data_IF_490104834276
#
_entry.id   IF_490104834276
#
_cell.length_a   1.000
_cell.length_b   1.000
_cell.length_c   1.000
_cell.angle_alpha   90.00
_cell.angle_beta   90.00
_cell.angle_gamma   90.00
#
_symmetry.space_group_name_H-M   'P 1'
#
loop_
_entity.id
_entity.type
_entity.pdbx_description
1 polymer ?
#
# COMPACT_ATOMS: atom_id res chain seq x y z
N UNK A 1 -14.35 40.78 4.46
CA UNK A 1 -13.20 40.18 3.72
C UNK A 1 -13.39 38.69 3.86
N UNK A 2 -13.91 38.00 2.81
CA UNK A 2 -14.36 36.55 2.56
C UNK A 2 -13.19 35.82 1.98
N UNK A 3 -13.05 34.82 2.79
CA UNK A 3 -12.27 33.61 2.36
C UNK A 3 -13.08 32.48 1.44
N UNK A 4 -12.16 32.55 0.25
CA UNK A 4 -12.42 31.70 -0.74
C UNK A 4 -12.89 30.39 -0.60
N UNK A 5 -13.54 29.96 -0.67
CA UNK A 5 -13.47 28.20 -0.60
C UNK A 5 -13.32 27.87 -1.61
N UNK A 6 -12.19 27.17 -2.27
CA UNK A 6 -11.38 26.43 -2.88
C UNK A 6 -12.10 24.89 -2.60
N UNK A 7 -13.28 24.64 -3.81
CA UNK A 7 -13.76 23.42 -3.45
C UNK A 7 -12.68 22.30 -3.83
N UNK A 8 -11.51 21.30 -3.50
CA UNK A 8 -10.87 20.50 -4.65
C UNK A 8 -11.85 19.54 -5.05
N UNK A 9 -11.81 19.87 -6.73
CA UNK A 9 -12.33 18.71 -7.36
C UNK A 9 -11.47 17.46 -7.68
N UNK A 10 -11.84 16.33 -7.20
CA UNK A 10 -11.47 15.34 -7.28
C UNK A 10 -11.43 15.03 -8.50
N UNK A 11 -10.61 14.70 -9.57
CA UNK A 11 -10.88 14.52 -10.80
C UNK A 11 -11.62 12.94 -11.15
N UNK A 12 -12.18 12.71 -12.03
CA UNK A 12 -13.01 11.63 -12.02
C UNK A 12 -12.24 10.73 -12.92
N UNK A 13 -11.68 9.88 -12.94
CA UNK A 13 -10.54 9.17 -13.58
C UNK A 13 -11.47 8.57 -14.64
N UNK A 14 -11.11 8.87 -16.14
CA UNK A 14 -11.99 8.19 -17.17
C UNK A 14 -10.74 7.39 -17.74
N UNK A 15 -10.74 6.02 -17.52
CA UNK A 15 -10.03 4.99 -18.20
C UNK A 15 -10.81 3.55 -18.15
N UNK A 16 -11.77 3.84 -19.04
CA UNK A 16 -12.61 2.24 -19.74
C UNK A 16 -11.79 2.09 -20.79
N UNK A 17 -11.45 0.78 -20.71
CA UNK A 17 -10.83 -0.60 -21.53
C UNK A 17 -10.04 -1.76 -21.38
N UNK A 18 -9.86 -1.37 -19.61
CA UNK A 18 -8.85 -2.43 -19.20
C UNK A 18 -9.82 -3.77 -18.02
N UNK A 19 -10.73 -2.85 -17.78
CA UNK A 19 -11.46 -3.51 -16.51
C UNK A 19 -11.93 -4.87 -16.25
N UNK A 20 -12.28 -5.47 -17.27
CA UNK A 20 -12.98 -6.85 -17.42
C UNK A 20 -11.57 -7.90 -17.27
N UNK A 21 -10.39 -7.84 -17.81
CA UNK A 21 -9.15 -8.61 -17.15
C UNK A 21 -9.02 -8.19 -16.11
N UNK A 22 -8.53 -7.35 -15.67
CA UNK A 22 -8.10 -6.78 -14.55
C UNK A 22 -8.80 -6.74 -13.07
N UNK A 23 -10.40 -6.48 -13.44
CA UNK A 23 -11.39 -7.10 -12.32
C UNK A 23 -11.35 -9.42 -12.19
N UNK A 24 -11.35 -9.25 -13.24
CA UNK A 24 -11.25 -11.61 -13.27
C UNK A 24 -10.37 -11.37 -12.40
N UNK A 25 -8.67 -11.04 -12.57
CA UNK A 25 -7.17 -11.39 -12.10
C UNK A 25 -7.48 -11.02 -10.37
N UNK A 26 -7.81 -9.55 -9.87
CA UNK A 26 -8.72 -9.33 -8.75
C UNK A 26 -9.50 -10.29 -7.79
N UNK A 27 -10.56 -10.69 -8.80
CA UNK A 27 -11.36 -11.28 -8.14
C UNK A 27 -10.66 -12.80 -7.87
N UNK A 28 -10.57 -13.50 -8.73
CA UNK A 28 -9.26 -14.46 -8.64
C UNK A 28 -8.52 -14.50 -7.29
N UNK A 29 -7.54 -13.57 -7.29
CA UNK A 29 -6.59 -13.14 -6.24
C UNK A 29 -7.46 -13.34 -4.95
N UNK A 30 -8.41 -12.32 -4.61
CA UNK A 30 -9.01 -12.03 -3.43
C UNK A 30 -9.89 -13.76 -3.27
N UNK A 31 -10.37 -14.58 -3.87
CA UNK A 31 -11.00 -15.92 -4.15
C UNK A 31 -9.45 -17.32 -2.87
N UNK A 32 -8.44 -16.95 -3.62
CA UNK A 32 -7.00 -17.35 -3.30
C UNK A 32 -6.63 -17.10 -1.91
N UNK A 33 -6.93 -15.27 -1.86
CA UNK A 33 -6.59 -14.70 -0.57
C UNK A 33 -7.57 -15.58 0.53
N UNK A 34 -8.68 -15.17 0.60
CA UNK A 34 -9.63 -15.79 1.34
C UNK A 34 -9.73 -17.67 1.99
N UNK A 35 -9.03 -18.12 0.59
CA UNK A 35 -8.84 -19.56 1.14
C UNK A 35 -7.33 -19.47 1.59
N UNK A 36 -6.55 -18.84 1.25
CA UNK A 36 -5.27 -18.59 2.60
C UNK A 36 -5.55 -18.39 3.81
N UNK A 37 -6.49 -17.46 4.23
CA UNK A 37 -6.50 -17.13 5.88
C UNK A 37 -7.45 -17.90 5.87
N UNK A 38 -8.54 -18.64 5.19
CA UNK A 38 -9.53 -20.22 6.41
C UNK A 38 -8.29 -20.92 6.68
N UNK A 39 -7.46 -21.41 5.24
CA UNK A 39 -6.66 -22.77 6.07
C UNK A 39 -5.27 -22.20 6.77
N UNK A 40 -4.76 -21.03 6.59
CA UNK A 40 -3.73 -21.06 7.57
C UNK A 40 -3.85 -19.52 8.50
N UNK A 41 -3.58 -20.11 9.90
CA UNK A 41 -3.44 -18.73 10.94
C UNK A 41 -2.12 -18.15 9.90
N UNK A 42 -2.72 -16.97 9.40
CA UNK A 42 -1.30 -15.61 8.90
C UNK A 42 -0.58 -15.57 9.58
N UNK A 43 -0.39 -15.62 10.86
CA UNK A 43 0.73 -15.45 11.98
C UNK A 43 1.56 -16.45 12.16
N UNK A 44 1.26 -17.59 12.06
CA UNK A 44 2.17 -18.65 11.86
C UNK A 44 2.87 -18.83 10.13
N UNK A 45 2.19 -18.59 9.51
CA UNK A 45 3.15 -18.50 7.86
C UNK A 45 4.26 -17.57 7.87
N UNK A 46 4.09 -16.26 9.01
CA UNK A 46 5.53 -15.57 8.94
C UNK A 46 6.17 -16.03 9.71
N UNK A 47 6.33 -17.34 9.99
CA UNK A 47 7.80 -18.12 10.47
C UNK A 47 8.61 -18.77 10.05
N UNK A 48 7.26 -19.44 8.66
CA UNK A 48 8.01 -20.38 7.97
C UNK A 48 9.35 -19.50 6.91
N UNK A 49 10.35 -20.83 6.41
CA UNK A 49 11.15 -19.74 5.41
C UNK A 49 9.81 -19.80 3.83
N UNK A 50 10.45 -18.62 3.42
CA UNK A 50 10.21 -17.83 2.07
C UNK A 50 10.19 -19.28 1.02
N UNK A 51 10.98 -20.01 1.04
CA UNK A 51 11.16 -20.98 0.14
C UNK A 51 9.99 -22.21 0.62
N UNK A 52 9.60 -22.12 1.48
CA UNK A 52 8.29 -22.88 2.24
C UNK A 52 6.93 -22.34 1.69
N UNK A 53 6.83 -21.31 2.00
CA UNK A 53 5.75 -20.07 1.84
C UNK A 53 5.45 -20.36 0.39
N UNK A 54 6.50 -20.32 -0.25
CA UNK A 54 6.48 -19.83 -1.94
C UNK A 54 5.71 -21.39 -2.63
N UNK A 55 6.52 -22.58 -2.26
CA UNK A 55 5.58 -23.94 -2.59
C UNK A 55 4.12 -24.04 -2.54
N UNK A 56 3.58 -24.10 -1.22
CA UNK A 56 2.27 -23.81 -0.46
C UNK A 56 1.31 -23.11 -1.29
N UNK A 57 2.05 -21.66 -1.62
CA UNK A 57 1.04 -20.27 -2.39
C UNK A 57 0.96 -21.47 -3.94
N UNK A 58 2.30 -21.68 -4.33
CA UNK A 58 2.38 -22.35 -6.06
C UNK A 58 1.14 -23.34 -5.68
N UNK A 59 1.25 -24.58 -5.08
CA UNK A 59 0.33 -25.87 -4.85
C UNK A 59 -1.03 -25.56 -4.90
N UNK A 60 -1.15 -24.09 -4.24
CA UNK A 60 -2.83 -23.76 -3.60
C UNK A 60 -3.31 -23.39 -5.07
N UNK A 61 -2.38 -22.46 -5.52
CA UNK A 61 -3.08 -21.71 -7.24
C UNK A 61 -2.99 -22.55 -7.75
N UNK A 62 -1.95 -23.89 -8.26
CA UNK A 62 -2.16 -24.37 -9.34
C UNK A 62 -3.45 -25.47 -9.08
N UNK A 63 -4.00 -26.42 -7.45
CA UNK A 63 -5.30 -26.47 -7.28
C UNK A 63 -6.27 -25.78 -7.41
N UNK A 64 -6.25 -24.60 -7.23
CA UNK A 64 -7.66 -23.79 -7.61
C UNK A 64 -7.90 -23.35 -9.08
N UNK A 65 -6.66 -23.05 -10.14
CA UNK A 65 -6.89 -22.88 -11.12
C UNK A 65 -7.47 -24.53 -12.04
N UNK A 66 -6.86 -25.22 -11.71
CA UNK A 66 -7.41 -26.27 -12.25
C UNK A 66 -9.06 -27.13 -11.91
N UNK A 67 -9.46 -26.55 -10.39
CA UNK A 67 -10.65 -26.89 -10.35
C UNK A 67 -11.78 -25.67 -11.00
N UNK A 68 -11.40 -24.68 -10.75
CA UNK A 68 -12.37 -23.90 -11.65
C UNK A 68 -12.12 -23.80 -13.19
N UNK A 69 -11.51 -24.68 -13.23
CA UNK A 69 -10.42 -24.41 -15.05
C UNK A 69 -10.43 -23.04 -15.70
N UNK A 70 -9.90 -22.57 -15.05
CA UNK A 70 -9.53 -21.05 -15.21
C UNK A 70 -8.33 -21.11 -16.53
N UNK A 71 -8.45 -20.52 -17.56
CA UNK A 71 -7.20 -20.89 -18.39
C UNK A 71 -6.43 -19.33 -18.01
N UNK A 72 -5.07 -19.32 -17.33
CA UNK A 72 -4.37 -18.34 -17.44
C UNK A 72 -2.74 -18.74 -17.82
N UNK A 73 -2.27 -17.84 -18.57
CA UNK A 73 -1.09 -18.16 -19.01
C UNK A 73 0.04 -17.87 -17.92
N UNK A 74 1.26 -18.38 -18.51
CA UNK A 74 2.29 -18.51 -16.98
C UNK A 74 2.91 -17.52 -16.12
N UNK A 75 3.09 -16.27 -17.58
CA UNK A 75 3.32 -15.11 -17.11
C UNK A 75 2.61 -14.47 -15.77
N UNK A 76 0.91 -14.71 -16.35
CA UNK A 76 -0.16 -14.29 -14.83
C UNK A 76 -0.36 -14.93 -13.98
N UNK A 77 0.89 -16.52 -14.54
CA UNK A 77 0.36 -17.48 -13.02
C UNK A 77 1.66 -17.13 -11.97
N UNK A 78 3.16 -16.85 -12.65
CA UNK A 78 3.83 -16.01 -11.76
C UNK A 78 3.92 -14.75 -11.25
N UNK A 79 2.70 -14.29 -11.82
CA UNK A 79 2.39 -13.16 -11.14
C UNK A 79 1.59 -12.89 -10.25
N UNK A 80 0.27 -13.91 -9.95
CA UNK A 80 -0.53 -14.05 -8.96
C UNK A 80 0.40 -14.65 -7.82
N UNK A 81 1.32 -16.07 -7.94
CA UNK A 81 1.98 -16.49 -7.22
C UNK A 81 2.64 -15.44 -6.38
N UNK A 82 3.63 -14.35 -7.03
CA UNK A 82 4.04 -13.62 -6.46
C UNK A 82 3.40 -12.21 -5.76
N UNK A 83 2.31 -11.72 -6.20
CA UNK A 83 1.68 -11.06 -5.63
C UNK A 83 0.70 -11.96 -4.03
N UNK A 84 0.48 -12.93 -4.26
CA UNK A 84 -0.15 -13.77 -3.28
C UNK A 84 0.87 -14.00 -2.18
N UNK A 85 2.19 -13.97 -2.52
CA UNK A 85 3.40 -14.31 -1.76
C UNK A 85 3.82 -12.76 -1.23
N UNK A 86 4.15 -11.87 -1.81
CA UNK A 86 4.12 -10.08 -0.88
C UNK A 86 3.31 -10.25 -0.24
N UNK A 87 1.71 -10.47 -0.49
CA UNK A 87 0.43 -10.42 0.70
C UNK A 87 0.82 -11.21 2.06
N UNK A 88 1.56 -12.67 1.61
CA UNK A 88 1.41 -13.30 3.04
C UNK A 88 2.68 -12.23 3.78
N UNK A 89 3.64 -12.15 3.10
CA UNK A 89 5.48 -11.98 3.70
C UNK A 89 5.44 -10.37 4.07
N UNK A 90 5.04 -9.73 2.65
CA UNK A 90 5.53 -7.89 2.68
C UNK A 90 4.03 -7.55 3.40
N UNK A 91 4.28 -6.06 2.87
CA UNK A 91 2.97 -5.31 2.98
C UNK A 91 1.78 -4.98 1.85
N UNK A 92 1.77 -6.26 1.29
CA UNK A 92 0.97 -7.02 0.30
C UNK A 92 0.26 -6.22 -0.86
N UNK A 93 -0.24 -5.25 -1.03
CA UNK A 93 -0.54 -4.62 -2.27
C UNK A 93 0.07 -3.06 -2.19
N UNK A 94 1.14 -2.41 -1.20
CA UNK A 94 1.51 -1.67 -1.06
C UNK A 94 2.55 -1.83 -1.63
N UNK A 95 3.11 -2.91 -2.07
CA UNK A 95 4.42 -2.93 -2.24
C UNK A 95 5.21 -2.79 -3.56
N UNK A 96 4.35 -2.23 -4.86
CA UNK A 96 4.52 -1.97 -6.06
C UNK A 96 4.61 -0.20 -5.90
N UNK A 97 4.03 0.47 -4.52
CA UNK A 97 4.30 1.88 -4.58
C UNK A 97 5.39 2.16 -3.90
N UNK A 98 5.55 1.19 -2.81
CA UNK A 98 6.54 1.39 -1.79
C UNK A 98 7.68 0.80 -3.28
N UNK A 99 7.84 0.57 -3.60
CA UNK A 99 9.04 0.55 -4.92
C UNK A 99 9.66 1.10 -5.65
N UNK A 100 8.43 1.90 -6.17
CA UNK A 100 8.21 3.38 -7.06
C UNK A 100 9.10 4.34 -6.26
N UNK A 101 10.07 5.03 -6.72
CA UNK A 101 10.65 6.14 -6.46
C UNK A 101 10.44 7.76 -7.06
N UNK A 102 8.65 7.40 -7.72
CA UNK A 102 8.49 8.86 -7.54
C UNK A 102 6.98 9.01 -7.27
N UNK A 103 6.85 8.18 -6.11
CA UNK A 103 5.72 7.92 -4.70
C UNK A 103 6.48 8.81 -3.65
N UNK A 104 6.37 10.12 -3.31
CA UNK A 104 6.28 10.64 -2.20
C UNK A 104 5.42 10.05 -0.77
N UNK A 105 4.05 10.45 -0.84
CA UNK A 105 3.01 9.87 0.13
C UNK A 105 2.12 9.09 -0.09
N UNK A 106 1.72 8.21 0.89
CA UNK A 106 0.78 6.60 0.19
C UNK A 106 -0.21 7.37 1.11
N UNK A 107 -1.58 7.12 0.54
CA UNK A 107 -2.87 7.59 1.74
C UNK A 107 -3.82 6.81 1.08
N UNK A 108 -4.28 5.53 2.16
CA UNK A 108 -5.02 4.39 2.77
C UNK A 108 -6.00 5.02 3.21
N UNK A 109 -7.40 5.72 2.42
CA UNK A 109 -8.18 5.63 3.54
C UNK A 109 -9.36 4.99 3.06
N UNK A 110 -9.39 3.59 2.71
CA UNK A 110 -10.01 2.62 3.02
C UNK A 110 -9.45 1.38 2.77
N UNK A 111 -9.88 0.33 3.03
CA UNK A 111 -8.94 -1.14 2.08
C UNK A 111 -9.85 -0.66 -0.09
N UNK A 112 -10.57 0.21 0.33
CA UNK A 112 -10.60 0.47 -1.29
C UNK A 112 -9.92 1.50 -2.35
N UNK A 113 -9.74 2.84 -0.80
CA UNK A 113 -9.20 3.77 -1.78
C UNK A 113 -8.01 4.09 -1.23
N UNK A 114 -6.91 3.40 -1.97
CA UNK A 114 -5.90 4.27 -2.10
C UNK A 114 -5.16 5.11 -3.08
N UNK A 115 -4.40 6.39 -2.77
CA UNK A 115 -4.09 7.25 -3.07
C UNK A 115 -2.38 7.04 -2.79
N UNK A 116 -2.02 7.92 -4.21
CA UNK A 116 -0.31 8.45 -4.00
C UNK A 116 -0.30 9.79 -4.33
N UNK A 117 0.63 10.13 -4.06
CA UNK A 117 1.43 11.69 -4.24
C UNK A 117 2.29 11.33 -5.24
N UNK A 118 2.50 11.84 -6.14
CA UNK A 118 4.14 12.12 -7.00
C UNK A 118 4.02 13.57 -7.37
N UNK A 119 5.40 14.16 -7.45
CA UNK A 119 5.40 15.32 -7.59
C UNK A 119 4.41 16.78 -7.21
N UNK A 120 4.27 16.52 -6.03
CA UNK A 120 3.12 17.30 -5.41
C UNK A 120 1.89 16.98 -5.67
N UNK A 121 1.24 16.27 -6.34
CA UNK A 121 0.11 16.16 -7.29
C UNK A 121 -0.30 14.49 -6.35
N UNK A 122 -2.03 14.71 -5.77
CA UNK A 122 -2.41 13.31 -5.41
C UNK A 122 -3.29 12.82 -7.06
N UNK A 123 -3.09 11.55 -6.67
CA UNK A 123 -3.57 10.53 -7.60
C UNK A 123 -4.29 8.93 -7.20
N UNK A 124 -5.44 8.81 -7.49
CA UNK A 124 -6.15 7.80 -7.16
C UNK A 124 -5.06 6.30 -7.78
N UNK A 125 -4.71 5.38 -7.53
CA UNK A 125 -4.75 3.98 -7.67
C UNK A 125 -5.21 2.60 -7.95
N UNK A 126 -5.05 2.23 -8.89
CA UNK A 126 -5.98 0.65 -9.17
C UNK A 126 -5.31 -0.31 -7.97
N UNK A 127 -4.70 0.23 -6.87
CA UNK A 127 -4.90 -0.79 -6.07
C UNK A 127 -5.61 -0.81 -4.78
N UNK A 128 -5.78 -1.97 -4.15
CA UNK A 128 -6.99 -2.34 -3.32
C UNK A 128 -6.88 -3.29 -2.60
N UNK A 129 -7.16 -3.83 -1.00
CA UNK A 129 -7.38 -4.47 -0.47
C UNK A 129 -8.31 -5.04 -0.31
N UNK A 130 -8.41 -6.46 0.04
CA UNK A 130 -9.56 -7.36 -0.18
C UNK A 130 -10.75 -6.81 0.81
N UNK A 131 -10.56 -6.63 2.15
CA UNK A 131 -11.20 -6.20 2.90
C UNK A 131 -10.53 -5.20 4.15
N UNK A 132 -11.23 -5.12 5.21
CA UNK A 132 -11.00 -4.56 5.99
C UNK A 132 -10.09 -4.92 7.41
N UNK A 133 -10.23 -6.43 7.40
CA UNK A 133 -9.22 -7.06 8.02
C UNK A 133 -7.98 -7.72 7.06
N UNK A 134 -7.80 -7.57 6.48
CA UNK A 134 -6.81 -7.47 5.49
C UNK A 134 -5.87 -6.17 5.87
N UNK A 135 -6.62 -5.07 5.43
CA UNK A 135 -6.00 -3.47 6.20
C UNK A 135 -4.98 -3.50 7.22
N UNK A 136 -6.06 -3.98 8.36
CA UNK A 136 -5.47 -4.20 9.76
C UNK A 136 -4.80 -5.44 9.75
N UNK A 137 -4.84 -6.37 9.07
CA UNK A 137 -3.40 -7.63 8.76
C UNK A 137 -2.09 -6.97 8.88
N UNK A 138 -2.05 -5.66 8.00
CA UNK A 138 -0.83 -4.91 7.01
C UNK A 138 -0.64 -3.83 7.64
N UNK A 139 -1.54 -3.22 8.81
CA UNK A 139 -1.25 -2.19 9.58
C UNK A 139 -0.91 -2.46 11.03
N UNK A 140 -1.17 -3.58 11.26
CA UNK A 140 -0.51 -4.58 12.36
C UNK A 140 0.95 -5.12 12.10
N UNK A 141 1.25 -5.38 11.01
CA UNK A 141 2.73 -5.81 10.42
C UNK A 141 3.60 -4.61 10.95
N UNK A 142 3.26 -3.58 10.17
CA UNK A 142 4.08 -2.39 10.11
C UNK A 142 4.29 -1.84 11.45
N UNK A 143 3.66 -1.60 12.20
CA UNK A 143 3.27 -1.47 13.60
C UNK A 143 3.87 -2.20 14.48
N UNK A 144 3.75 -4.05 14.15
CA UNK A 144 4.81 -4.72 14.90
C UNK A 144 6.37 -4.59 14.86
N UNK A 145 6.84 -4.03 13.60
CA UNK A 145 8.37 -4.18 13.76
C UNK A 145 8.74 -2.77 13.62
N UNK A 146 8.04 -2.19 14.28
CA UNK A 146 8.56 -0.70 14.70
C UNK A 146 8.38 -1.12 16.42
N UNK A 147 7.84 -1.99 17.18
CA UNK A 147 7.43 -2.43 18.62
C UNK A 147 6.79 -1.12 18.83
N UNK A 148 5.21 -0.95 18.44
CA UNK A 148 4.73 -0.39 18.68
C UNK A 148 3.00 -0.88 18.61
N UNK A 149 2.25 -0.92 19.30
CA UNK A 149 1.06 -0.89 19.32
C UNK A 149 0.07 -0.06 19.04
N UNK A 150 -1.20 -0.91 18.23
CA UNK A 150 -2.49 -0.03 18.11
C UNK A 150 -3.19 -0.99 18.37
N UNK A 151 -4.03 -1.07 18.70
CA UNK A 151 -5.85 -1.52 19.56
C UNK A 151 -7.40 -0.67 19.85
N UNK A 152 -7.82 -1.35 19.97
CA UNK A 152 -9.47 -0.23 20.66
C UNK A 152 -9.30 0.78 21.54
N UNK A 153 -8.32 0.12 22.51
CA UNK A 153 -7.84 1.55 23.59
C UNK A 153 -7.14 2.25 23.52
N UNK A 154 -6.18 2.16 21.78
CA UNK A 154 -5.65 3.31 21.49
C UNK A 154 -5.13 3.01 20.11
N UNK A 155 -6.33 3.70 19.28
CA UNK A 155 -6.81 3.45 18.41
C UNK A 155 -5.82 4.09 17.27
N UNK A 156 -5.13 4.47 17.30
CA UNK A 156 -4.02 5.92 16.16
C UNK A 156 -2.57 5.34 16.69
N UNK A 157 -1.71 5.24 15.54
CA UNK A 157 -0.43 5.37 16.20
C UNK A 157 0.52 6.06 15.04
N UNK A 158 1.63 6.79 15.62
CA UNK A 158 2.38 7.56 14.75
C UNK A 158 3.50 6.77 14.98
N UNK A 159 4.64 6.73 13.85
CA UNK A 159 5.87 6.11 14.29
C UNK A 159 6.87 6.47 13.02
N UNK A 160 7.82 6.29 12.97
CA UNK A 160 8.86 6.11 11.82
C UNK A 160 9.11 4.76 11.96
N UNK A 161 9.28 3.91 10.58
CA UNK A 161 9.99 3.59 9.80
C UNK A 161 11.55 3.78 9.99
N UNK A 162 12.51 2.17 9.62
CA UNK A 162 13.39 1.49 9.28
C UNK A 162 14.13 2.82 8.57
N UNK A 163 13.22 2.97 7.25
CA UNK A 163 13.93 3.63 5.94
C UNK A 163 13.91 5.21 6.23
N UNK A 164 13.72 5.62 7.25
CA UNK A 164 13.40 6.96 7.53
C UNK A 164 11.70 7.30 7.09
N UNK A 165 10.53 6.69 6.76
CA UNK A 165 9.48 6.89 5.86
C UNK A 165 8.81 6.99 7.49
N UNK A 166 7.90 7.89 7.47
CA UNK A 166 7.18 8.06 8.36
C UNK A 166 5.13 7.42 8.00
N UNK A 167 4.88 6.59 9.11
CA UNK A 167 3.65 5.76 9.20
C UNK A 167 2.10 6.66 9.89
N UNK A 168 1.38 6.86 9.55
CA UNK A 168 0.31 7.15 10.57
C UNK A 168 -0.85 5.75 10.56
N UNK A 169 -1.25 5.71 11.68
CA UNK A 169 -2.66 4.81 11.25
C UNK A 169 -3.55 4.68 12.26
N UNK A 170 -4.86 4.74 11.93
CA UNK A 170 -5.98 5.25 12.59
C UNK A 170 -7.20 3.87 12.05
N UNK A 171 -7.76 3.37 13.38
CA UNK A 171 -8.76 2.18 13.45
C UNK A 171 -9.81 2.38 14.05
N UNK A 172 -11.06 1.79 13.57
CA UNK A 172 -12.07 1.57 14.89
C UNK A 172 -11.85 1.71 16.01
N UNK A 173 -12.26 2.58 17.17
CA UNK A 173 -13.43 2.92 16.85
C UNK A 173 -13.36 4.41 15.74
N UNK A 174 -12.07 5.00 16.31
CA UNK A 174 -11.75 6.49 15.59
C UNK A 174 -12.01 6.39 13.82
N UNK A 175 -11.97 5.62 13.35
CA UNK A 175 -12.26 5.18 11.85
C UNK A 175 -12.74 5.30 11.57
N UNK A 176 -14.20 5.71 10.91
CA UNK A 176 -15.84 5.52 11.05
C UNK A 176 -16.18 4.30 10.01
N UNK A 177 -15.20 4.47 9.03
CA UNK A 177 -15.06 4.24 7.52
C UNK A 177 -14.46 2.49 7.06
N UNK A 178 -13.86 2.67 8.20
CA UNK A 178 -12.91 1.10 8.04
C UNK A 178 -11.20 1.62 8.60
N UNK A 179 -10.38 1.11 9.03
CA UNK A 179 -8.99 1.63 9.12
C UNK A 179 -8.34 2.35 8.30
N UNK A 180 -7.52 3.08 8.38
CA UNK A 180 -6.88 4.24 7.38
C UNK A 180 -5.57 4.12 7.53
N UNK A 181 -4.16 4.04 6.58
CA UNK A 181 -3.34 4.22 6.75
C UNK A 181 -2.77 5.45 6.15
N UNK A 182 -1.46 6.18 6.22
CA UNK A 182 -0.80 6.92 5.54
C UNK A 182 0.78 6.88 5.91
N UNK A 183 1.39 6.87 4.63
CA UNK A 183 2.87 6.49 4.39
C UNK A 183 3.86 7.90 4.04
N UNK A 184 4.42 8.32 4.81
CA UNK A 184 5.08 9.91 4.22
C UNK A 184 6.27 9.40 3.82
N UNK A 185 6.76 9.05 2.75
CA UNK A 185 8.54 8.44 2.43
C UNK A 185 9.39 9.67 2.94
N UNK A 186 10.53 8.78 3.10
CA UNK A 186 11.59 9.84 3.03
C UNK A 186 12.24 10.19 1.73
N UNK A 187 12.43 11.09 1.22
CA UNK A 187 12.60 11.49 0.22
C UNK A 187 14.47 11.19 0.00
N UNK A 188 13.91 10.14 -1.66
CA UNK A 188 15.37 9.18 -1.88
C UNK A 188 16.52 9.98 -1.92
N UNK A 189 15.89 11.45 -2.60
CA UNK A 189 17.09 12.47 -3.09
C UNK A 189 16.47 13.43 -2.36
N UNK A 190 17.64 13.73 -1.21
CA UNK A 190 17.49 15.24 -0.44
C UNK A 190 17.49 16.19 -1.32
N UNK A 191 17.06 17.27 -1.06
CA UNK A 191 16.80 18.26 -1.55
C UNK A 191 18.23 19.06 -1.23
N UNK A 192 19.07 19.50 -2.45
CA UNK A 192 20.16 20.69 -2.11
C UNK A 192 20.15 21.56 -1.92
N UNK A 193 21.07 22.59 -1.84
CA UNK A 193 21.04 24.48 -1.43
C UNK A 193 20.53 24.53 -2.89
N UNK A 194 21.27 24.10 -4.04
CA UNK A 194 20.43 24.61 -4.83
C UNK A 194 19.16 24.47 -5.82
N UNK A 195 18.65 23.22 -5.60
CA UNK A 195 17.72 23.15 -5.41
C UNK A 195 16.57 23.76 -5.17
N UNK A 196 16.57 24.49 -3.51
CA UNK A 196 16.25 25.55 -3.17
C UNK A 196 15.84 26.81 -3.73
N UNK A 197 17.06 27.23 -3.99
CA UNK A 197 17.04 28.47 -4.92
C UNK A 197 16.59 28.23 -5.87
N UNK A 198 16.73 27.08 -7.00
CA UNK A 198 16.18 26.66 -8.36
C UNK A 198 14.59 26.87 -8.40
N UNK A 199 14.03 26.85 -6.91
CA UNK A 199 12.43 26.49 -6.74
C UNK A 199 12.36 27.36 -5.79
N UNK A 200 13.08 28.50 -6.05
CA UNK A 200 12.78 29.66 -5.76
C UNK A 200 12.24 30.04 -3.98
N UNK A 201 12.72 28.44 -3.05
CA UNK A 201 12.08 28.67 -1.72
C UNK A 201 13.08 29.81 -1.08
N UNK A 202 14.27 29.90 -1.80
CA UNK A 202 15.24 30.70 -0.90
C UNK A 202 15.96 31.77 -2.30
N UNK A 203 16.36 33.15 -1.50
CA UNK A 203 17.40 33.52 -2.48
C UNK A 203 18.71 32.89 -2.43
N UNK A 204 19.71 33.54 -3.89
CA UNK A 204 20.77 33.14 -3.79
C UNK A 204 21.96 33.52 -2.91
N UNK A 205 21.45 35.02 -2.20
CA UNK A 205 21.80 35.46 -0.81
C UNK A 205 22.28 34.64 0.16
N UNK A 206 20.32 33.99 0.86
CA UNK A 206 20.39 33.67 1.67
C UNK A 206 20.86 32.60 1.36
N UNK A 207 21.00 31.81 0.74
CA UNK A 207 22.01 30.35 -0.17
C UNK A 207 23.15 30.59 0.60
N UNK A 208 23.79 31.14 0.11
CA UNK A 208 25.08 31.62 0.45
C UNK A 208 25.69 31.82 1.62
N UNK A 209 25.22 32.35 2.74
CA UNK A 209 24.83 32.71 3.81
C UNK A 209 25.07 31.25 4.95
N UNK A 210 23.83 30.57 4.49
CA UNK A 210 23.61 29.69 5.30
C UNK A 210 24.87 28.16 4.88
N UNK A 211 25.70 28.28 3.76
CA UNK A 211 26.52 27.01 3.06
C UNK A 211 27.26 26.96 3.68
#
# INVERSE_FOLDING_TARGET
MAYSERSYEIPEATGESSTGRDEQFYNIKNQLHYQLVEEADLSALDILPEGEIRSEVTSLVEDFLRTENIPMNREEREHLIRELIDELTGLGPLEPLLRDPTVSDILCNTYRDVYVERAGRVEKTPVRFVNDAHLMNIIDRIISQIGRRIDESSPMVDARLPDGSRVNAIIPPLAVDGPMLSIRRFAVNPLKMEDLINYQTLTEEIGEFLA
#
